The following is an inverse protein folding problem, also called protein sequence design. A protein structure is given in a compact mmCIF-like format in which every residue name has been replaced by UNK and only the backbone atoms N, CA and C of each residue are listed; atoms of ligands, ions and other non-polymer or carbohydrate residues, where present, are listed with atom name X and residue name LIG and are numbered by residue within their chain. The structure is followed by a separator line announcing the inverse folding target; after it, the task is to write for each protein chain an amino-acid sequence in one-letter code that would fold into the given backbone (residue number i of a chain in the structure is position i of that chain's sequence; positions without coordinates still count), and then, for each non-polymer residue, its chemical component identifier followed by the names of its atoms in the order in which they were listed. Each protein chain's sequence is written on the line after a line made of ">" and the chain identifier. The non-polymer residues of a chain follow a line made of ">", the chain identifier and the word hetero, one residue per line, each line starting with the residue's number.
data_IF_022807919271
#
_entry.id   IF_022807919271
#
_cell.length_a   1.000
_cell.length_b   1.000
_cell.length_c   1.000
_cell.angle_alpha   90.00
_cell.angle_beta   90.00
_cell.angle_gamma   90.00
#
_symmetry.space_group_name_H-M   'P 1'
#
loop_
_entity.id
_entity.type
_entity.pdbx_description
1 polymer ?
#
# COMPACT_ATOMS: atom_id res chain seq x y z
N UNK A 1 -8.12 -19.93 -3.96
CA UNK A 1 -9.21 -19.30 -4.03
C UNK A 1 -8.44 -17.65 -4.24
N UNK A 2 -8.97 -16.83 -4.97
CA UNK A 2 -8.42 -15.49 -5.49
C UNK A 2 -9.54 -14.36 -4.25
N UNK A 3 -8.58 -13.87 -4.04
CA UNK A 3 -8.62 -12.58 -3.33
C UNK A 3 -9.39 -11.65 -4.55
N UNK A 4 -10.21 -10.70 -3.82
CA UNK A 4 -10.94 -9.51 -4.84
C UNK A 4 -9.96 -8.41 -4.35
N UNK A 5 -10.11 -7.19 -5.25
CA UNK A 5 -8.99 -6.15 -5.42
C UNK A 5 -8.70 -5.62 -4.03
N UNK A 6 -9.65 -5.10 -3.42
CA UNK A 6 -10.12 -4.53 -2.33
C UNK A 6 -9.54 -5.25 -1.38
N UNK A 7 -9.35 -6.82 -1.10
CA UNK A 7 -8.29 -7.69 -0.27
C UNK A 7 -6.93 -7.23 -0.33
N UNK A 8 -6.42 -7.55 -1.55
CA UNK A 8 -5.31 -7.46 -2.25
C UNK A 8 -4.71 -6.63 -2.28
N UNK A 9 -5.38 -5.04 -1.89
CA UNK A 9 -5.00 -4.14 -1.84
C UNK A 9 -4.87 -3.24 -0.18
N UNK A 10 -5.48 -3.82 0.67
CA UNK A 10 -5.50 -3.80 1.91
C UNK A 10 -4.14 -4.65 2.70
N UNK A 11 -3.62 -6.19 2.19
CA UNK A 11 -2.98 -6.93 2.19
C UNK A 11 -1.28 -5.84 1.99
N UNK A 12 -1.65 -5.28 0.67
CA UNK A 12 -0.48 -4.81 -0.22
C UNK A 12 0.07 -3.54 1.04
N UNK A 13 -0.91 -2.92 1.56
CA UNK A 13 -0.32 -1.69 2.89
C UNK A 13 -0.37 -2.33 3.83
N UNK A 14 -1.33 -3.40 3.70
CA UNK A 14 0.15 -4.28 5.46
C UNK A 14 1.29 -4.40 4.90
N UNK A 15 1.59 -4.61 3.84
CA UNK A 15 2.88 -5.71 3.38
C UNK A 15 3.57 -3.79 3.84
N UNK A 16 3.83 -2.90 3.23
CA UNK A 16 4.41 -1.74 3.22
C UNK A 16 4.56 -1.51 4.57
N UNK A 17 3.51 -1.09 5.11
CA UNK A 17 3.75 -1.15 7.15
C UNK A 17 5.19 -1.65 7.61
N UNK A 18 4.78 -2.77 7.35
CA UNK A 18 5.74 -3.97 7.70
C UNK A 18 7.05 -3.67 6.85
N UNK A 19 7.31 -2.77 6.00
CA UNK A 19 8.53 -2.93 5.20
C UNK A 19 9.12 -1.22 5.89
N UNK A 20 8.15 -0.62 6.15
CA UNK A 20 8.36 0.52 7.06
C UNK A 20 9.71 0.33 7.78
N UNK A 21 9.09 -0.98 9.25
CA UNK A 21 9.99 -1.94 10.22
C UNK A 21 11.53 -1.95 9.49
N UNK A 22 11.26 -2.79 8.52
CA UNK A 22 12.33 -3.58 7.87
C UNK A 22 13.48 -2.62 7.33
N UNK A 23 13.16 -1.51 7.05
CA UNK A 23 14.07 -0.69 6.58
C UNK A 23 14.90 0.03 7.29
N UNK A 24 14.23 0.32 8.66
CA UNK A 24 14.92 1.44 9.67
C UNK A 24 16.23 0.72 9.64
N UNK A 25 17.03 1.71 10.21
CA UNK A 25 18.39 1.57 10.43
C UNK A 25 19.29 0.85 8.95
N UNK A 26 18.31 1.20 7.78
CA UNK A 26 19.17 0.48 6.47
C UNK A 26 19.83 1.82 5.86
N UNK A 27 21.35 1.59 5.36
CA UNK A 27 22.04 2.96 4.75
C UNK A 27 21.20 3.41 3.86
N UNK A 28 20.23 3.21 3.29
CA UNK A 28 19.04 3.91 2.38
C UNK A 28 18.23 4.25 2.37
N UNK A 29 17.97 4.43 4.17
CA UNK A 29 16.60 4.43 4.54
C UNK A 29 16.09 5.41 4.08
N UNK A 30 15.56 6.77 3.68
CA UNK A 30 15.57 7.64 2.85
C UNK A 30 14.97 7.64 2.01
N UNK A 31 16.14 6.88 0.57
CA UNK A 31 15.24 6.96 0.00
C UNK A 31 14.51 5.37 -0.57
N UNK A 32 14.60 4.45 0.25
CA UNK A 32 13.92 3.46 0.17
C UNK A 32 12.23 3.76 1.00
N UNK A 33 11.94 5.09 2.10
CA UNK A 33 11.02 5.42 2.06
C UNK A 33 10.46 6.31 0.97
N UNK A 34 11.04 6.73 0.11
CA UNK A 34 10.58 8.00 -0.67
C UNK A 34 9.59 6.93 -1.81
N UNK A 35 10.57 5.89 -2.07
CA UNK A 35 9.73 4.58 -2.76
C UNK A 35 8.36 4.30 -2.33
N UNK A 36 8.82 4.05 -0.76
CA UNK A 36 7.75 3.07 -0.30
C UNK A 36 6.12 4.25 0.19
N UNK A 37 6.11 5.81 0.27
CA UNK A 37 5.55 6.43 0.51
C UNK A 37 4.75 6.43 -1.21
N UNK A 38 5.34 6.44 -2.16
CA UNK A 38 4.92 6.50 -3.90
C UNK A 38 3.87 5.53 -3.37
N UNK A 39 4.40 4.47 -3.18
CA UNK A 39 3.60 3.62 -3.58
C UNK A 39 2.30 3.10 -2.60
N UNK A 40 2.36 3.46 -1.36
CA UNK A 40 1.42 3.62 -0.79
C UNK A 40 0.54 4.41 -0.43
N UNK A 41 0.69 5.71 -1.29
CA UNK A 41 0.21 7.17 -1.98
C UNK A 41 -0.89 6.28 -3.04
N UNK A 42 -0.07 5.69 -4.00
CA UNK A 42 -0.61 4.87 -5.12
C UNK A 42 -1.70 3.62 -4.86
N UNK A 43 -1.76 2.67 -3.42
CA UNK A 43 -2.25 2.06 -3.75
C UNK A 43 -3.70 3.00 -2.49
N UNK A 44 -3.46 4.04 -1.71
CA UNK A 44 -4.38 4.19 -0.90
C UNK A 44 -5.48 4.70 -2.00
N UNK A 45 -4.94 5.43 -3.15
CA UNK A 45 -5.69 6.24 -4.03
C UNK A 45 -6.71 5.31 -4.50
N UNK A 46 -5.88 3.70 -5.18
CA UNK A 46 -6.66 2.34 -5.42
C UNK A 46 -7.56 2.07 -4.64
N UNK A 47 -7.35 2.38 -3.61
CA UNK A 47 -8.18 1.42 -2.41
C UNK A 47 -9.39 2.50 -2.43
N UNK A 48 -9.09 3.86 -2.60
CA UNK A 48 -10.65 4.77 -2.56
C UNK A 48 -11.03 4.77 -3.50
N UNK A 49 -10.65 4.51 -4.92
CA UNK A 49 -11.44 4.80 -5.95
C UNK A 49 -12.10 3.21 -6.04
N UNK A 50 -11.92 2.24 -5.53
CA UNK A 50 -12.21 0.56 -5.56
C UNK A 50 -13.89 1.05 -4.30
N UNK A 51 -13.44 1.54 -3.25
CA UNK A 51 -14.56 1.57 -2.26
C UNK A 51 -15.73 2.35 -3.26
N UNK A 52 -15.42 3.68 -3.62
CA UNK A 52 -16.18 4.38 -4.20
C UNK A 52 -17.21 3.65 -5.41
N UNK A 53 -16.35 2.79 -6.48
CA UNK A 53 -17.38 2.22 -7.16
C UNK A 53 -18.35 0.83 -6.40
N UNK A 54 -17.89 0.36 -5.61
CA UNK A 54 -18.78 -0.77 -4.81
C UNK A 54 -19.94 -0.05 -4.21
N UNK A 55 -19.69 1.33 -3.63
CA UNK A 55 -20.77 2.43 -3.31
C UNK A 55 -21.71 2.61 -4.19
N UNK A 56 -21.55 2.92 -5.28
CA UNK A 56 -21.96 3.16 -6.74
C UNK A 56 -22.68 2.20 -7.27
N UNK A 57 -24.35 2.19 -7.32
CA UNK A 57 -24.74 0.97 -7.85
C UNK A 57 -25.45 1.76 -8.88
#
# INVERSE_FOLDING_TARGET
>A
MKMNKQTKLMYALEHIDHLYDLIEDNEDEEQLKEHLLYLDSELTKQMSIEVKRRLKR
#
